data_IF_972128190534
#
_entry.id   IF_972128190534
#
_cell.length_a   1.000
_cell.length_b   1.000
_cell.length_c   1.000
_cell.angle_alpha   90.00
_cell.angle_beta   90.00
_cell.angle_gamma   90.00
#
_symmetry.space_group_name_H-M   'P 1'
#
loop_
_entity.id
_entity.type
_entity.pdbx_description
1 polymer ?
#
# COMPACT_ATOMS: atom_id res chain seq x y z
N UNK A 1 9.03 33.30 5.39
CA UNK A 1 9.24 31.81 4.93
C UNK A 1 9.68 31.74 5.97
N UNK A 2 8.91 30.61 6.84
CA UNK A 2 9.31 29.57 8.34
C UNK A 2 9.74 28.25 7.26
N UNK A 3 10.75 27.38 7.39
CA UNK A 3 11.42 26.49 6.82
C UNK A 3 11.04 26.26 8.05
N UNK A 4 9.94 25.08 8.56
CA UNK A 4 10.30 24.07 9.44
C UNK A 4 9.85 22.34 8.68
N UNK A 5 10.76 21.90 9.21
CA UNK A 5 10.60 20.52 9.54
C UNK A 5 9.64 20.39 10.47
N UNK A 6 8.44 19.98 9.78
CA UNK A 6 6.84 20.23 10.60
C UNK A 6 7.10 18.82 11.72
N UNK A 7 7.41 19.18 12.55
CA UNK A 7 6.67 19.78 12.89
C UNK A 7 5.89 18.88 14.22
N UNK A 8 5.52 18.80 15.26
CA UNK A 8 5.08 18.52 15.96
C UNK A 8 3.66 19.74 16.03
N UNK A 9 2.09 19.29 16.22
CA UNK A 9 0.72 20.21 16.72
C UNK A 9 1.35 21.33 17.43
N UNK A 10 2.06 21.27 18.50
CA UNK A 10 2.67 22.67 19.20
C UNK A 10 3.50 23.46 18.59
N UNK A 11 3.88 22.79 17.14
CA UNK A 11 4.90 24.34 16.37
C UNK A 11 3.59 24.83 15.65
N UNK A 12 3.12 24.28 15.30
CA UNK A 12 1.76 24.58 14.43
C UNK A 12 0.97 25.65 15.57
N UNK A 13 0.58 25.41 16.38
CA UNK A 13 -0.22 26.33 17.25
C UNK A 13 0.27 27.05 17.68
N UNK A 14 1.58 27.09 17.84
CA UNK A 14 3.15 28.12 18.21
C UNK A 14 2.63 29.39 16.91
N UNK A 15 2.96 28.85 15.90
CA UNK A 15 3.17 29.59 14.11
C UNK A 15 2.11 30.36 14.01
N UNK A 16 0.65 29.90 14.30
CA UNK A 16 -0.24 29.96 13.24
C UNK A 16 -1.54 30.00 14.71
N UNK A 17 -2.67 31.17 14.63
CA UNK A 17 -4.09 31.46 15.06
C UNK A 17 -5.16 31.32 14.33
N UNK A 18 -5.65 30.72 15.03
CA UNK A 18 -7.12 30.47 14.27
C UNK A 18 -7.84 32.02 13.52
N UNK A 19 -7.80 31.83 12.44
CA UNK A 19 -8.30 32.71 11.32
C UNK A 19 -7.55 33.23 11.07
N UNK A 20 -6.28 33.10 11.01
CA UNK A 20 -4.76 33.82 10.35
C UNK A 20 -5.26 33.11 8.65
N UNK A 21 -4.52 34.06 7.61
CA UNK A 21 -5.00 33.53 6.33
C UNK A 21 -3.48 32.45 5.87
N UNK A 22 -3.46 31.78 5.67
CA UNK A 22 -2.02 30.45 5.71
C UNK A 22 -2.54 30.05 3.68
N UNK A 23 -1.23 29.78 3.12
CA UNK A 23 -1.00 29.17 1.71
C UNK A 23 -0.04 27.77 2.24
N UNK A 24 -0.66 27.27 1.80
CA UNK A 24 -0.44 25.57 2.05
C UNK A 24 0.19 24.90 0.25
N UNK A 25 1.33 25.04 0.20
CA UNK A 25 1.98 24.07 -0.58
C UNK A 25 2.44 23.44 -0.68
N UNK A 26 1.97 21.83 -0.82
CA UNK A 26 2.00 20.80 -0.50
C UNK A 26 3.12 19.80 -1.10
N UNK A 27 3.07 20.68 -2.24
CA UNK A 27 4.21 19.97 -3.06
C UNK A 27 5.73 20.78 -3.04
N UNK A 28 5.78 21.93 -2.43
CA UNK A 28 7.03 22.74 -2.01
C UNK A 28 7.28 22.40 -0.70
N UNK A 29 6.36 21.76 -0.04
CA UNK A 29 6.29 21.52 1.64
C UNK A 29 6.85 22.98 2.28
N UNK A 30 5.88 23.98 1.60
CA UNK A 30 5.93 25.86 2.14
C UNK A 30 4.68 25.95 2.84
N UNK A 31 4.39 26.37 3.88
CA UNK A 31 3.23 27.41 4.73
C UNK A 31 3.86 29.05 4.53
N UNK A 32 3.06 29.68 4.10
CA UNK A 32 3.29 31.07 3.64
C UNK A 32 1.97 31.90 5.06
N UNK A 33 2.19 32.23 6.39
CA UNK A 33 1.65 32.99 6.95
C UNK A 33 1.44 34.06 6.68
N UNK A 34 0.07 34.74 6.69
CA UNK A 34 -0.17 36.14 6.37
C UNK A 34 0.62 37.02 5.11
N UNK A 35 0.50 36.09 3.95
CA UNK A 35 0.84 36.48 2.38
C UNK A 35 0.53 37.72 1.96
N UNK A 36 1.41 38.41 1.45
CA UNK A 36 1.93 39.71 0.73
C UNK A 36 0.58 39.21 -0.60
N UNK A 37 -0.12 40.41 -0.97
CA UNK A 37 -0.80 40.53 -2.05
C UNK A 37 -0.09 39.78 -3.65
N UNK A 38 1.29 40.22 -3.50
CA UNK A 38 2.28 39.67 -4.61
C UNK A 38 1.78 37.95 -5.01
N UNK A 39 1.91 37.84 -3.56
CA UNK A 39 2.35 35.87 -2.88
C UNK A 39 0.87 35.27 -3.38
N UNK A 40 -0.11 35.85 -2.66
CA UNK A 40 -1.75 35.54 -2.77
C UNK A 40 -1.45 35.26 -4.46
N UNK A 41 -1.53 36.64 -5.52
CA UNK A 41 -1.83 36.53 -6.31
C UNK A 41 -0.92 35.41 -7.26
N UNK A 42 0.26 35.52 -7.24
CA UNK A 42 1.32 34.20 -7.33
C UNK A 42 0.67 33.07 -7.37
N UNK A 43 0.06 32.50 -6.13
CA UNK A 43 -0.65 31.30 -6.05
C UNK A 43 -2.27 30.95 -6.10
N UNK A 44 -2.84 32.11 -6.13
CA UNK A 44 -4.11 31.96 -7.20
C UNK A 44 -4.17 31.64 -8.42
N UNK A 45 -2.86 32.50 -9.01
CA UNK A 45 -2.36 32.00 -10.93
C UNK A 45 -1.73 30.50 -10.49
N UNK A 46 -1.66 29.63 -9.64
CA UNK A 46 -1.66 28.03 -9.72
C UNK A 46 -2.17 27.13 -9.34
N UNK A 47 -3.45 28.18 -8.38
CA UNK A 47 -4.70 27.05 -8.17
C UNK A 47 -5.27 27.15 -9.57
N UNK A 48 -5.63 28.34 -10.30
CA UNK A 48 -6.32 28.01 -11.81
C UNK A 48 -5.93 26.82 -13.14
N UNK A 49 -4.30 26.82 -12.68
CA UNK A 49 -3.28 25.93 -13.25
C UNK A 49 -3.54 24.88 -13.34
N UNK A 50 -3.37 24.57 -11.96
CA UNK A 50 -3.87 23.40 -11.41
C UNK A 50 -5.51 22.95 -11.43
N UNK A 51 -6.22 23.79 -11.54
CA UNK A 51 -7.67 23.57 -11.91
C UNK A 51 -7.90 22.82 -13.80
N UNK A 52 -7.25 23.91 -14.16
CA UNK A 52 -7.29 24.17 -16.22
C UNK A 52 -6.42 22.41 -15.70
N UNK A 53 -5.34 21.64 -15.18
CA UNK A 53 -4.99 20.30 -15.41
C UNK A 53 -5.91 19.41 -14.62
N UNK A 54 -7.11 19.63 -13.58
CA UNK A 54 -7.73 19.00 -13.26
C UNK A 54 -8.87 18.52 -14.28
N UNK A 55 -9.52 19.62 -14.68
CA UNK A 55 -10.72 19.84 -16.00
C UNK A 55 -9.92 19.16 -17.04
N UNK A 56 -9.16 18.82 -17.17
CA UNK A 56 -7.82 18.21 -18.54
C UNK A 56 -8.07 16.90 -18.20
N UNK A 57 -7.67 16.56 -16.98
CA UNK A 57 -7.95 15.10 -16.64
C UNK A 57 -9.00 14.08 -16.47
N UNK A 58 -10.04 15.04 -16.52
CA UNK A 58 -11.74 14.57 -16.04
C UNK A 58 -12.25 13.75 -17.21
N UNK A 59 -11.77 14.41 -18.61
CA UNK A 59 -12.04 13.65 -19.44
C UNK A 59 -11.28 11.39 -19.06
N UNK A 60 -10.43 11.41 -18.78
CA UNK A 60 -10.19 10.24 -18.64
C UNK A 60 -10.44 9.34 -17.61
N UNK A 61 -10.91 9.97 -16.56
CA UNK A 61 -12.00 9.48 -15.32
C UNK A 61 -12.38 8.23 -15.65
N UNK A 62 -13.34 7.96 -16.64
CA UNK A 62 -13.85 6.77 -17.05
C UNK A 62 -13.30 6.03 -18.24
N UNK A 63 -12.12 6.84 -19.19
CA UNK A 63 -11.47 6.43 -20.13
C UNK A 63 -10.86 4.96 -19.75
N UNK A 64 -10.54 3.97 -20.39
CA UNK A 64 -10.24 2.52 -20.65
C UNK A 64 -8.86 3.01 -20.72
N UNK A 65 -7.39 2.47 -20.00
CA UNK A 65 -6.31 2.60 -19.69
C UNK A 65 -5.37 2.00 -21.46
N UNK A 66 -5.26 2.34 -22.99
CA UNK A 66 -4.40 2.01 -23.49
C UNK A 66 -3.32 2.05 -24.11
N UNK A 67 -2.63 1.32 -23.95
CA UNK A 67 -0.95 1.48 -24.49
C UNK A 67 -1.22 1.33 -26.12
N UNK A 68 0.40 2.57 -26.93
CA UNK A 68 0.28 2.92 -28.04
C UNK A 68 0.13 1.93 -28.84
N UNK A 69 0.52 0.48 -28.60
CA UNK A 69 0.21 -0.44 -29.44
C UNK A 69 -1.18 -1.20 -29.47
N UNK A 70 -2.11 -0.41 -28.55
CA UNK A 70 -3.36 -1.31 -28.79
C UNK A 70 -3.85 -1.82 -27.53
N UNK A 71 -2.81 -2.42 -26.87
CA UNK A 71 -3.03 -3.19 -25.68
C UNK A 71 -3.37 -2.68 -24.45
N UNK A 72 -4.75 -3.29 -24.40
CA UNK A 72 -5.45 -3.00 -23.13
C UNK A 72 -4.67 -2.84 -21.55
N UNK A 73 -4.26 -1.85 -20.58
CA UNK A 73 -3.94 -1.88 -19.34
C UNK A 73 -4.93 -1.33 -18.12
N UNK A 74 -5.14 -2.12 -17.22
CA UNK A 74 -5.88 -2.34 -16.42
C UNK A 74 -5.23 -1.03 -14.99
N UNK A 75 -6.29 -0.17 -14.77
CA UNK A 75 -5.48 0.89 -13.82
C UNK A 75 -5.93 0.67 -12.50
N UNK A 76 -5.24 0.05 -11.67
CA UNK A 76 -5.82 -0.46 -10.17
C UNK A 76 -5.42 0.93 -8.95
N UNK A 77 -5.98 1.05 -7.94
CA UNK A 77 -5.99 1.80 -6.83
C UNK A 77 -5.31 1.87 -6.09
N UNK A 78 -4.38 2.65 -5.74
CA UNK A 78 -3.01 2.02 -3.59
C UNK A 78 -4.30 2.41 -3.32
N UNK A 79 -4.74 1.88 -2.23
CA UNK A 79 -5.81 2.18 -0.90
C UNK A 79 -5.25 1.58 0.54
N UNK A 80 -5.99 2.13 1.78
CA UNK A 80 -5.78 1.83 2.92
C UNK A 80 -7.06 1.50 3.80
N UNK A 81 -8.14 2.65 2.95
CA UNK A 81 -8.88 3.01 3.98
C UNK A 81 -10.42 2.63 3.11
N UNK A 82 -12.00 2.27 3.57
CA UNK A 82 -13.07 2.14 2.66
C UNK A 82 -13.14 3.57 1.76
N UNK A 83 -13.08 4.32 2.60
CA UNK A 83 -13.08 5.86 1.80
C UNK A 83 -12.26 6.29 0.48
N UNK A 84 -10.98 5.71 0.81
CA UNK A 84 -10.12 5.88 0.08
C UNK A 84 -10.41 4.57 -1.32
N UNK A 85 -10.89 3.57 -0.92
CA UNK A 85 -11.10 2.38 -2.16
C UNK A 85 -12.30 3.53 -2.78
N UNK A 86 -13.64 3.87 -2.30
CA UNK A 86 -14.73 4.44 -2.42
C UNK A 86 -14.05 5.67 -3.53
N UNK A 87 -13.22 6.41 -3.29
CA UNK A 87 -13.25 7.76 -3.81
C UNK A 87 -12.45 7.02 -5.39
N UNK A 88 -11.83 6.22 -5.03
CA UNK A 88 -10.34 5.51 -6.01
C UNK A 88 -11.79 4.93 -7.20
N UNK A 89 -13.09 4.20 -6.79
CA UNK A 89 -13.47 3.67 -7.88
C UNK A 89 -14.46 5.39 -8.53
N UNK A 90 -14.64 6.24 -7.90
CA UNK A 90 -15.47 7.80 -8.45
C UNK A 90 -14.74 7.75 -9.76
N UNK A 91 -13.29 7.73 -9.01
CA UNK A 91 -11.91 8.22 -9.72
C UNK A 91 -12.23 7.11 -11.18
N UNK A 92 -12.83 6.16 -11.36
CA UNK A 92 -12.53 5.39 -12.46
C UNK A 92 -11.51 4.64 -12.33
N UNK A 93 -11.05 3.86 -11.41
CA UNK A 93 -10.12 2.92 -10.44
C UNK A 93 -10.91 1.62 -11.20
N UNK A 94 -10.34 0.41 -11.80
CA UNK A 94 -11.35 -0.95 -12.57
C UNK A 94 -10.47 -1.80 -11.34
N UNK A 95 -10.13 -1.35 -10.37
CA UNK A 95 -9.44 -2.56 -9.43
C UNK A 95 -9.13 -1.50 -8.42
N UNK A 96 -8.85 -2.29 -7.01
CA UNK A 96 -7.85 -2.52 -5.80
C UNK A 96 -6.67 -3.28 -6.36
N UNK A 97 -5.66 -2.55 -6.91
CA UNK A 97 -4.12 -3.18 -6.88
C UNK A 97 -3.52 -3.26 -6.06
N UNK A 98 -3.65 -1.97 -4.78
CA UNK A 98 -3.16 -2.64 -3.42
C UNK A 98 -3.94 -2.64 -2.50
N UNK A 99 -4.71 -2.84 -1.29
CA UNK A 99 -5.21 -2.62 -0.32
C UNK A 99 -3.87 -3.01 0.86
N UNK A 100 -3.48 -1.39 1.37
CA UNK A 100 -2.86 -1.28 2.39
C UNK A 100 -2.89 -2.12 3.62
N UNK A 101 -3.18 -3.17 4.72
CA UNK A 101 -3.68 -3.00 5.66
C UNK A 101 -2.89 -2.65 6.88
N UNK A 102 -1.67 -1.82 6.74
CA UNK A 102 -1.30 -1.67 8.27
C UNK A 102 -2.47 -0.56 8.29
N UNK A 103 -2.90 0.39 7.46
CA UNK A 103 -3.52 1.38 8.02
C UNK A 103 -4.74 0.58 9.34
N UNK A 104 -5.01 -0.35 9.17
CA UNK A 104 -5.65 -0.89 10.47
C UNK A 104 -5.07 -0.83 11.49
N UNK A 105 -4.03 -1.05 11.82
CA UNK A 105 -3.38 -1.45 12.72
C UNK A 105 -2.85 0.03 13.41
N UNK A 106 -2.49 0.78 12.47
CA UNK A 106 -1.68 2.15 13.44
C UNK A 106 -2.72 2.95 14.20
N UNK A 107 -2.43 3.52 15.21
CA UNK A 107 -2.95 4.15 16.53
C UNK A 107 -3.88 3.56 16.89
N UNK A 108 -3.13 1.93 17.51
CA UNK A 108 -3.86 1.12 18.37
C UNK A 108 -3.41 0.87 19.04
N UNK A 109 -3.74 0.46 20.19
CA UNK A 109 -3.10 -0.47 21.36
C UNK A 109 -3.30 -1.55 22.01
N UNK A 110 -4.02 -2.14 21.15
CA UNK A 110 -4.36 -3.78 20.60
C UNK A 110 -4.49 -3.73 19.13
N UNK A 111 -3.93 -5.41 18.37
CA UNK A 111 -3.99 -5.77 17.23
C UNK A 111 -5.90 -5.70 16.66
N UNK A 112 -6.03 -5.03 15.63
CA UNK A 112 -7.48 -5.52 14.77
C UNK A 112 -7.71 -7.01 15.39
N UNK A 113 -9.00 -7.14 15.74
CA UNK A 113 -9.62 -8.53 15.86
C UNK A 113 -10.21 -9.26 14.36
N UNK A 114 -10.47 -10.05 14.55
CA UNK A 114 -10.89 -11.20 13.08
C UNK A 114 -12.01 -10.18 12.30
N UNK A 115 -13.42 -9.87 13.21
CA UNK A 115 -14.44 -9.07 12.65
C UNK A 115 -14.11 -7.72 12.11
N UNK A 116 -13.45 -6.86 13.00
CA UNK A 116 -12.92 -5.33 12.71
C UNK A 116 -12.47 -5.72 11.40
N UNK A 117 -11.51 -6.65 10.77
CA UNK A 117 -10.56 -6.57 9.84
C UNK A 117 -11.61 -6.92 8.43
N UNK A 118 -12.49 -8.25 8.95
CA UNK A 118 -13.64 -8.40 7.87
C UNK A 118 -14.59 -7.54 7.16
N UNK A 119 -14.90 -6.16 8.35
CA UNK A 119 -15.66 -5.32 8.41
C UNK A 119 -15.92 -4.43 7.21
N UNK A 120 -14.13 -3.92 7.11
CA UNK A 120 -13.32 -2.95 6.50
C UNK A 120 -13.30 -3.96 5.17
N UNK A 121 -12.76 -4.84 4.81
CA UNK A 121 -12.41 -5.85 3.82
C UNK A 121 -13.57 -6.66 2.71
N UNK A 122 -14.87 -6.99 3.76
CA UNK A 122 -16.18 -7.17 3.27
C UNK A 122 -16.90 -5.82 2.28
N UNK A 123 -16.80 -4.59 2.98
CA UNK A 123 -17.14 -3.30 3.26
C UNK A 123 -16.56 -3.02 1.66
N UNK A 124 -15.05 -2.63 1.44
CA UNK A 124 -14.44 -2.89 0.32
C UNK A 124 -14.79 -3.44 -1.02
N UNK A 125 -15.09 -5.24 -0.62
CA UNK A 125 -15.18 -5.71 -1.39
C UNK A 125 -16.66 -5.87 -2.47
N UNK A 126 -17.86 -5.33 -1.35
CA UNK A 126 -18.77 -4.40 -1.68
C UNK A 126 -18.99 -3.49 -2.64
N UNK A 127 -17.79 -2.33 -2.63
CA UNK A 127 -17.69 -1.22 -3.19
C UNK A 127 -17.55 -1.26 -4.45
N UNK A 128 -16.62 -2.31 -4.23
CA UNK A 128 -15.65 -2.84 -5.53
C UNK A 128 -16.58 -3.36 -6.61
N UNK A 129 -18.22 -3.86 -6.50
CA UNK A 129 -18.82 -4.59 -7.42
C UNK A 129 -18.54 -5.52 -8.61
N UNK A 130 -18.02 -6.21 -8.01
CA UNK A 130 -17.28 -7.12 -9.05
C UNK A 130 -16.06 -6.76 -9.72
N UNK A 131 -15.29 -5.88 -8.97
CA UNK A 131 -13.51 -5.69 -9.58
C UNK A 131 -13.13 -6.18 -8.87
N UNK A 132 -11.71 -6.45 -9.01
CA UNK A 132 -10.92 -7.16 -8.36
C UNK A 132 -10.50 -6.25 -7.03
N UNK A 133 -10.12 -6.99 -6.01
CA UNK A 133 -9.45 -6.50 -4.89
C UNK A 133 -8.42 -6.99 -4.18
N UNK A 134 -7.08 -6.63 -4.60
CA UNK A 134 -6.04 -7.38 -4.08
C UNK A 134 -5.50 -6.94 -2.44
N UNK A 135 -5.35 -7.46 -1.66
CA UNK A 135 -5.40 -7.39 -0.22
C UNK A 135 -4.21 -7.98 0.15
N UNK A 136 -2.96 -7.16 0.62
CA UNK A 136 -1.71 -7.21 0.64
C UNK A 136 -1.99 -7.52 2.35
N UNK A 137 -0.84 -9.03 2.73
CA UNK A 137 -1.42 -9.12 4.07
C UNK A 137 -0.26 -8.26 4.52
N UNK A 138 -0.20 -7.89 6.02
CA UNK A 138 0.05 -7.09 6.78
C UNK A 138 2.13 -6.74 6.87
N UNK A 139 2.59 -5.35 6.43
CA UNK A 139 3.65 -5.62 6.11
C UNK A 139 4.57 -4.32 6.97
N UNK A 140 4.61 -4.67 8.36
CA UNK A 140 5.50 -3.73 9.15
C UNK A 140 6.44 -4.47 9.77
N UNK A 141 7.22 -3.46 10.52
CA UNK A 141 8.80 -4.13 10.90
C UNK A 141 9.23 -3.06 11.47
N UNK A 142 10.70 -2.74 11.92
CA UNK A 142 11.35 -1.99 12.54
C UNK A 142 11.39 -1.04 12.04
N UNK A 143 10.46 -0.57 10.84
CA UNK A 143 10.96 0.66 9.84
C UNK A 143 9.21 1.44 10.46
N UNK A 144 8.53 0.41 10.62
CA UNK A 144 7.33 1.08 10.96
C UNK A 144 6.48 0.61 12.39
N UNK A 145 7.29 0.69 13.31
CA UNK A 145 6.85 0.03 15.10
C UNK A 145 5.80 0.44 14.97
N UNK A 146 4.68 -0.47 15.38
CA UNK A 146 3.41 -1.00 16.21
C UNK A 146 3.52 -0.22 17.41
N UNK A 147 2.93 0.73 18.37
CA UNK A 147 2.45 0.69 19.46
C UNK A 147 2.65 -0.60 20.39
N UNK A 148 1.64 -1.52 20.00
CA UNK A 148 1.80 -2.78 20.84
C UNK A 148 2.83 -3.88 20.06
N UNK A 149 3.44 -3.72 19.13
CA UNK A 149 3.76 -4.56 18.63
C UNK A 149 5.69 -4.19 19.40
N UNK A 150 6.40 -5.40 19.76
CA UNK A 150 7.43 -5.62 20.90
C UNK A 150 8.72 -5.75 19.42
N UNK A 151 9.07 -5.49 18.69
CA UNK A 151 9.58 -5.12 17.52
C UNK A 151 11.25 -4.61 18.61
N UNK A 152 12.69 -5.29 18.65
CA UNK A 152 14.08 -5.26 19.03
C UNK A 152 14.56 -4.02 17.76
N UNK A 153 15.16 -2.77 18.72
CA UNK A 153 15.81 -1.81 17.80
C UNK A 153 16.86 -2.69 16.69
N UNK A 154 17.25 -2.97 15.77
CA UNK A 154 18.08 -3.08 14.70
C UNK A 154 18.68 -2.41 13.98
N UNK A 155 19.68 -2.90 13.75
CA UNK A 155 20.87 -1.73 12.96
C UNK A 155 20.56 -1.52 11.33
N UNK A 156 19.31 -2.54 10.44
CA UNK A 156 18.72 -2.25 9.23
C UNK A 156 17.79 -2.12 9.60
N UNK A 157 16.73 -1.52 9.50
CA UNK A 157 15.58 -1.95 9.86
C UNK A 157 14.62 -2.36 8.33
N UNK A 158 15.40 -1.83 7.25
CA UNK A 158 14.76 -1.80 6.20
C UNK A 158 14.81 -3.36 5.59
N UNK A 159 16.40 -3.91 6.16
CA UNK A 159 16.48 -5.25 5.71
C UNK A 159 16.14 -6.56 6.64
N UNK A 160 15.05 -6.28 7.83
CA UNK A 160 15.53 -8.09 8.30
C UNK A 160 13.83 -8.39 9.10
N UNK A 161 13.29 -7.85 10.24
CA UNK A 161 12.22 -8.89 11.08
C UNK A 161 11.03 -7.90 10.67
N UNK A 162 10.76 -8.12 9.45
CA UNK A 162 9.63 -7.45 8.81
C UNK A 162 8.44 -8.48 8.17
N UNK A 163 7.25 -8.16 8.04
CA UNK A 163 5.98 -9.17 7.65
C UNK A 163 6.34 -10.72 7.52
N UNK A 164 6.16 -11.60 6.53
CA UNK A 164 6.35 -12.77 6.77
C UNK A 164 7.24 -13.27 7.45
N UNK A 165 8.51 -12.79 7.46
CA UNK A 165 9.19 -13.31 8.39
C UNK A 165 9.50 -12.89 9.47
N UNK A 166 8.38 -12.32 10.52
CA UNK A 166 8.29 -12.45 11.68
C UNK A 166 7.91 -13.39 12.52
N UNK A 167 8.41 -13.86 13.79
CA UNK A 167 8.12 -15.01 14.40
C UNK A 167 6.76 -15.54 14.63
N UNK A 168 6.78 -17.07 15.60
CA UNK A 168 5.58 -17.64 15.63
C UNK A 168 4.73 -16.83 16.71
N UNK A 169 5.78 -15.73 17.56
CA UNK A 169 4.41 -14.79 18.19
C UNK A 169 3.53 -14.25 17.07
N UNK A 170 3.68 -13.84 15.80
CA UNK A 170 3.40 -12.91 15.11
C UNK A 170 2.10 -13.91 14.24
N UNK A 171 2.44 -15.39 14.20
CA UNK A 171 1.43 -16.35 13.16
C UNK A 171 0.28 -16.11 13.38
N UNK A 172 -0.37 -16.06 14.63
CA UNK A 172 -1.81 -15.79 14.86
C UNK A 172 -2.20 -14.39 14.79
N UNK A 173 -1.40 -13.38 14.74
CA UNK A 173 -1.48 -12.67 13.32
C UNK A 173 -2.24 -12.26 12.46
N UNK A 174 -1.18 -13.09 12.12
CA UNK A 174 -1.35 -13.38 10.16
C UNK A 174 -2.38 -14.24 10.37
N UNK A 175 -2.39 -15.58 10.82
CA UNK A 175 -3.78 -16.66 10.57
C UNK A 175 -5.30 -15.83 10.50
N UNK A 176 -5.08 -14.39 11.80
CA UNK A 176 -6.21 -13.86 12.04
C UNK A 176 -6.60 -13.11 10.73
N UNK A 177 -5.44 -12.34 10.75
CA UNK A 177 -5.79 -11.54 9.04
C UNK A 177 -6.75 -12.49 7.63
N UNK A 178 -5.51 -13.44 7.57
CA UNK A 178 -6.01 -14.49 6.70
C UNK A 178 -7.37 -14.99 6.49
N UNK A 179 -7.93 -15.23 7.44
CA UNK A 179 -9.24 -15.53 8.02
C UNK A 179 -10.74 -14.52 7.54
N UNK A 180 -10.02 -13.19 7.66
CA UNK A 180 -10.94 -11.94 7.45
C UNK A 180 -10.78 -12.27 6.07
N UNK A 181 -9.44 -12.23 5.15
CA UNK A 181 -9.57 -11.57 3.62
C UNK A 181 -10.13 -13.09 3.21
N UNK A 182 -10.12 -13.88 3.82
CA UNK A 182 -11.29 -15.28 3.54
C UNK A 182 -12.50 -15.02 3.32
N UNK A 183 -12.84 -14.58 4.40
CA UNK A 183 -14.09 -14.43 4.71
C UNK A 183 -14.63 -13.30 3.44
N UNK A 184 -13.94 -12.05 3.39
CA UNK A 184 -14.39 -11.52 2.83
C UNK A 184 -14.62 -11.47 1.16
N UNK A 185 -13.60 -12.29 0.69
CA UNK A 185 -14.02 -13.46 -0.72
C UNK A 185 -15.26 -13.99 -0.70
N UNK A 186 -15.62 -14.12 0.47
CA UNK A 186 -17.18 -15.11 0.52
C UNK A 186 -18.05 -13.22 -0.32
N UNK A 187 -17.37 -12.29 -0.65
CA UNK A 187 -18.35 -11.11 -0.26
C UNK A 187 -18.15 -10.66 -1.91
N UNK A 188 -17.05 -10.91 -2.56
CA UNK A 188 -16.13 -10.38 -3.68
C UNK A 188 -15.12 -10.87 -3.90
N UNK A 189 -14.68 -10.35 -4.98
CA UNK A 189 -13.73 -11.00 -6.26
C UNK A 189 -12.10 -10.50 -4.96
N UNK A 190 -12.03 -10.82 -4.01
CA UNK A 190 -10.97 -10.75 -2.99
C UNK A 190 -9.62 -11.17 -3.59
N UNK A 191 -8.18 -11.17 -3.39
CA UNK A 191 -7.25 -11.84 -4.02
C UNK A 191 -6.30 -11.85 -2.55
N UNK A 192 -5.22 -12.55 -2.03
CA UNK A 192 -4.69 -12.22 -1.63
C UNK A 192 -2.97 -11.66 -1.63
N UNK A 193 -2.37 -11.19 -1.66
CA UNK A 193 -0.65 -10.86 -1.56
C UNK A 193 -0.06 -10.88 -0.63
N UNK A 194 0.70 -11.94 -0.22
CA UNK A 194 2.12 -11.26 0.63
C UNK A 194 3.09 -10.70 0.18
N UNK A 195 3.62 -10.13 0.77
CA UNK A 195 5.01 -8.71 0.77
C UNK A 195 6.08 -9.61 1.21
N UNK A 196 7.37 -9.05 0.52
CA UNK A 196 8.51 -9.80 1.42
C UNK A 196 9.28 -11.11 1.18
N UNK A 197 8.66 -11.76 -0.12
CA UNK A 197 8.94 -13.01 -0.18
C UNK A 197 10.14 -13.25 -1.31
N UNK A 198 11.15 -13.80 -0.77
CA UNK A 198 12.58 -13.74 -1.38
C UNK A 198 12.50 -15.10 -1.91
N UNK A 199 12.24 -16.24 -1.35
CA UNK A 199 12.40 -18.06 -1.73
C UNK A 199 10.83 -18.81 -2.53
N UNK A 200 11.08 -19.70 -3.10
CA UNK A 200 10.26 -20.50 -3.72
C UNK A 200 9.43 -21.21 -2.56
N UNK A 201 10.19 -21.49 -1.95
CA UNK A 201 9.82 -22.29 -0.15
C UNK A 201 8.95 -21.27 0.68
N UNK A 202 9.49 -20.32 0.81
CA UNK A 202 8.52 -18.91 1.11
C UNK A 202 7.20 -19.29 1.00
N UNK A 203 7.08 -19.33 -0.29
CA UNK A 203 5.85 -19.09 -1.48
C UNK A 203 4.84 -20.12 -0.98
N UNK A 204 5.45 -21.32 -1.23
CA UNK A 204 5.12 -22.68 -0.93
C UNK A 204 4.58 -22.56 0.52
N UNK A 205 5.40 -22.35 1.30
CA UNK A 205 4.87 -21.89 3.20
C UNK A 205 3.89 -21.52 3.29
N UNK A 206 3.63 -20.43 2.44
CA UNK A 206 2.41 -19.45 2.40
C UNK A 206 1.17 -19.97 2.04
N UNK A 207 1.40 -20.63 0.65
CA UNK A 207 0.48 -21.27 -0.23
C UNK A 207 -0.15 -22.25 1.42
N UNK A 208 0.48 -22.82 1.90
CA UNK A 208 0.16 -23.97 2.70
C UNK A 208 -0.35 -23.38 3.84
N UNK A 209 -0.14 -22.61 4.71
CA UNK A 209 -1.00 -21.29 5.31
C UNK A 209 -1.90 -21.25 4.80
N UNK A 210 -1.97 -20.78 3.83
CA UNK A 210 -3.90 -20.50 3.12
C UNK A 210 -4.82 -21.64 3.22
N UNK A 211 -3.77 -22.35 2.77
CA UNK A 211 -4.99 -23.39 2.75
C UNK A 211 -5.37 -24.11 4.30
N UNK A 212 -4.49 -24.66 5.32
CA UNK A 212 -5.07 -24.28 6.75
C UNK A 212 -5.96 -23.85 7.24
N UNK A 213 -5.57 -22.28 6.94
CA UNK A 213 -6.89 -21.73 7.32
C UNK A 213 -8.18 -22.08 6.64
N UNK A 214 -8.25 -22.22 5.20
CA UNK A 214 -9.27 -22.37 4.49
C UNK A 214 -10.07 -23.59 4.93
N UNK A 215 -8.88 -24.69 5.46
CA UNK A 215 -9.77 -26.03 6.40
C UNK A 215 -10.20 -25.93 7.41
N UNK A 216 -9.49 -24.97 8.33
CA UNK A 216 -9.83 -24.49 9.69
C UNK A 216 -11.49 -24.21 9.31
N UNK A 217 -11.83 -22.80 8.63
CA UNK A 217 -12.96 -22.21 8.01
C UNK A 217 -14.29 -23.01 8.00
N UNK A 218 -13.57 -23.77 6.97
CA UNK A 218 -15.12 -25.20 6.45
C UNK A 218 -14.94 -26.00 7.69
N UNK A 219 -14.11 -26.24 8.57
CA UNK A 219 -15.20 -27.18 9.54
C UNK A 219 -15.46 -26.53 10.97
N UNK A 220 -15.31 -25.24 10.37
CA UNK A 220 -15.99 -24.32 11.62
C UNK A 220 -17.42 -23.73 10.56
N UNK A 221 -17.74 -24.75 9.21
CA UNK A 221 -19.18 -23.55 8.95
C UNK A 221 -18.50 -22.09 8.80
N UNK A 222 -17.81 -21.36 8.35
CA UNK A 222 -17.31 -20.25 7.88
C UNK A 222 -17.47 -20.15 7.01
N UNK A 223 -18.66 -19.65 6.18
CA UNK A 223 -18.32 -18.45 4.62
C UNK A 223 -17.07 -18.24 4.46
N UNK A 224 -16.44 -18.50 3.60
CA UNK A 224 -15.10 -18.41 2.95
C UNK A 224 -14.66 -18.48 1.48
N UNK A 225 -14.37 -17.87 0.84
CA UNK A 225 -13.75 -18.18 -0.76
C UNK A 225 -12.59 -19.47 -1.05
N UNK A 226 -13.22 -20.75 -0.93
CA UNK A 226 -12.08 -21.65 -1.20
C UNK A 226 -11.46 -21.54 -2.56
N UNK A 227 -11.58 -20.58 -3.29
CA UNK A 227 -10.56 -20.28 -4.81
C UNK A 227 -9.88 -19.20 -4.96
N UNK A 228 -9.76 -18.56 -3.56
CA UNK A 228 -9.50 -17.48 -3.44
C UNK A 228 -7.70 -17.41 -3.97
N UNK A 229 -7.63 -16.34 -5.01
CA UNK A 229 -5.94 -16.31 -5.48
C UNK A 229 -5.08 -15.92 -4.62
N UNK A 230 -4.16 -16.53 -4.52
CA UNK A 230 -2.62 -16.05 -3.38
C UNK A 230 -1.22 -15.88 -4.37
N UNK A 231 -1.19 -14.77 -4.41
CA UNK A 231 -0.07 -13.55 -5.08
C UNK A 231 0.81 -13.58 -3.99
N UNK A 232 1.91 -12.99 -4.57
CA UNK A 232 2.82 -12.11 -3.93
C UNK A 232 3.76 -11.57 -4.64
N UNK A 233 4.43 -10.22 -3.57
CA UNK A 233 4.81 -8.93 -4.07
C UNK A 233 6.21 -9.50 -4.60
N UNK A 234 6.79 -9.14 -5.85
CA UNK A 234 8.24 -9.26 -6.43
C UNK A 234 8.68 -7.58 -5.83
N UNK A 235 9.30 -7.69 -5.15
CA UNK A 235 10.24 -6.43 -4.14
C UNK A 235 11.43 -7.03 -4.03
N UNK A 236 12.02 -7.95 -3.66
CA UNK A 236 13.22 -8.62 -2.99
C UNK A 236 13.55 -9.01 -4.63
N UNK A 237 15.26 -8.51 -4.61
CA UNK A 237 15.45 -8.69 -6.47
C UNK A 237 15.93 -10.98 -5.80
N UNK A 238 16.14 -11.78 -5.25
CA UNK A 238 16.23 -12.68 -5.26
C UNK A 238 14.62 -13.74 -5.80
N UNK A 239 13.67 -12.59 -5.18
CA UNK A 239 12.23 -13.43 -5.55
C UNK A 239 12.17 -13.04 -7.48
N UNK A 240 12.57 -11.90 -8.02
CA UNK A 240 12.43 -11.54 -9.31
C UNK A 240 13.38 -12.72 -9.99
N UNK A 241 14.91 -12.99 -9.86
CA UNK A 241 15.66 -13.87 -10.11
C UNK A 241 15.12 -15.30 -9.89
N UNK A 242 14.52 -15.61 -8.92
CA UNK A 242 13.95 -16.97 -8.69
C UNK A 242 12.73 -16.93 -9.27
N UNK A 243 11.25 -16.07 -10.13
CA UNK A 243 10.21 -15.75 -10.44
C UNK A 243 9.98 -17.05 -11.23
N UNK A 244 10.08 -17.87 -11.82
CA UNK A 244 10.03 -18.84 -12.52
C UNK A 244 9.47 -20.14 -11.81
N UNK A 245 9.96 -20.20 -10.47
CA UNK A 245 10.11 -21.11 -9.48
C UNK A 245 8.89 -20.84 -8.71
N UNK A 246 8.78 -19.87 -8.19
CA UNK A 246 7.54 -18.86 -7.28
C UNK A 246 6.51 -19.04 -8.53
N UNK A 247 6.52 -19.16 -9.33
CA UNK A 247 5.27 -18.73 -10.61
C UNK A 247 5.16 -20.40 -10.55
N UNK A 248 5.31 -21.38 -9.85
CA UNK A 248 4.35 -22.76 -9.67
C UNK A 248 3.78 -22.64 -8.15
N UNK A 249 4.20 -22.03 -7.37
CA UNK A 249 3.17 -21.89 -6.03
C UNK A 249 2.15 -20.75 -6.10
N UNK A 250 2.44 -19.71 -6.99
CA UNK A 250 1.39 -18.91 -6.57
C UNK A 250 0.58 -18.57 -7.94
N UNK A 251 -0.92 -17.59 -7.77
CA UNK A 251 -1.44 -17.62 -9.06
C UNK A 251 -1.32 -15.68 -9.77
N UNK A 252 -0.71 -15.28 -8.92
CA UNK A 252 -0.29 -13.71 -9.47
C UNK A 252 0.70 -13.36 -8.85
N UNK A 253 1.76 -11.93 -9.25
CA UNK A 253 2.44 -11.08 -9.36
C UNK A 253 1.94 -9.90 -8.86
N UNK A 254 2.43 -9.25 -7.87
CA UNK A 254 2.73 -7.31 -7.98
C UNK A 254 4.14 -7.40 -8.02
N UNK A 255 4.13 -5.96 -8.60
CA UNK A 255 5.65 -5.43 -8.68
C UNK A 255 5.56 -4.29 -7.37
N UNK A 256 6.58 -4.56 -6.37
CA UNK A 256 6.98 -3.47 -5.60
C UNK A 256 7.68 -2.44 -5.84
N UNK A 257 8.23 -1.68 -6.67
CA UNK A 257 9.21 -0.96 -7.13
C UNK A 257 9.83 -0.26 -6.44
N UNK A 258 9.31 -0.02 -5.03
CA UNK A 258 9.96 1.25 -4.01
C UNK A 258 11.19 0.10 -3.39
N UNK A 259 10.30 -0.98 -2.71
CA UNK A 259 10.96 -1.63 -1.98
C UNK A 259 12.72 -2.91 -3.02
N UNK A 260 12.19 -3.00 -3.78
CA UNK A 260 13.19 -3.40 -5.48
C UNK A 260 14.20 -2.72 -5.25
N UNK A 261 13.74 -1.39 -5.68
CA UNK A 261 14.56 -0.08 -5.67
C UNK A 261 15.93 0.22 -4.88
N UNK A 262 15.13 0.21 -3.84
CA UNK A 262 15.85 0.22 -2.25
C UNK A 262 17.28 -1.20 -2.20
N UNK A 263 16.64 -2.08 -2.56
CA UNK A 263 17.44 -3.58 -2.69
C UNK A 263 18.34 -3.56 -3.60
N UNK A 264 17.95 -3.72 -4.98
CA UNK A 264 18.87 -3.56 -6.28
C UNK A 264 19.60 -2.59 -6.26
N UNK A 265 19.69 -1.33 -5.48
CA UNK A 265 20.78 -0.29 -5.77
C UNK A 265 21.15 0.20 -4.36
N UNK A 266 20.91 -1.01 -3.40
CA UNK A 266 21.13 -0.60 -1.88
C UNK A 266 21.24 0.89 -1.57
N UNK A 267 19.89 1.68 -1.51
CA UNK A 267 20.01 3.05 -1.53
C UNK A 267 18.56 3.07 -0.36
N UNK A 268 18.74 3.66 0.53
CA UNK A 268 17.41 4.12 1.13
C UNK A 268 16.39 5.13 1.12
N UNK A 269 15.57 4.83 0.50
CA UNK A 269 14.59 5.14 -0.25
C UNK A 269 13.98 6.97 0.94
N UNK A 270 14.71 6.75 2.16
CA UNK A 270 14.25 7.62 3.44
C UNK A 270 15.42 8.95 3.08
N UNK A 271 16.46 8.39 2.44
CA UNK A 271 17.32 9.44 2.66
C UNK A 271 17.46 9.85 1.22
N UNK A 272 17.67 11.37 1.73
CA UNK A 272 17.07 12.75 0.44
C UNK A 272 18.16 12.33 -0.51
N UNK A 273 19.55 12.44 0.19
CA UNK A 273 20.59 12.56 -0.39
C UNK A 273 21.00 11.30 -1.30
N UNK A 274 20.32 9.87 -1.39
CA UNK A 274 20.67 8.88 -2.29
C UNK A 274 19.29 8.21 -3.13
N UNK A 275 18.09 9.10 -2.45
CA UNK A 275 16.99 8.69 -3.16
C UNK A 275 16.81 8.85 -4.89
N UNK A 276 18.18 9.73 -5.56
CA UNK A 276 18.05 9.99 -6.58
C UNK A 276 18.73 8.61 -7.47
N UNK A 277 18.93 7.80 -7.18
CA UNK A 277 19.91 6.83 -7.12
C UNK A 277 18.93 5.10 -7.62
N UNK A 278 17.76 5.07 -6.79
CA UNK A 278 17.08 4.56 -6.97
C UNK A 278 15.70 4.73 -7.73
N UNK A 279 16.45 5.37 -9.19
CA UNK A 279 14.76 5.58 -10.27
C UNK A 279 14.68 3.69 -10.77
N UNK A 280 12.88 3.88 -10.71
CA UNK A 280 12.56 2.46 -11.13
C UNK A 280 12.49 2.82 -13.01
N UNK A 281 12.79 3.67 -13.40
CA UNK A 281 13.39 3.97 -14.34
C UNK A 281 14.70 3.66 -14.99
N UNK A 282 15.60 3.33 -14.37
CA UNK A 282 16.97 3.08 -14.53
C UNK A 282 17.04 1.63 -15.63
N UNK A 283 17.90 1.61 -16.83
CA UNK A 283 18.23 0.36 -17.49
C UNK A 283 18.14 -1.24 -16.53
N UNK A 284 18.75 -0.98 -15.39
CA UNK A 284 19.07 -1.94 -14.63
C UNK A 284 17.97 -2.74 -13.74
N UNK A 285 16.79 -1.68 -13.44
CA UNK A 285 15.76 -2.02 -12.67
C UNK A 285 14.78 -2.66 -14.32
N UNK A 286 14.80 -2.40 -14.67
CA UNK A 286 13.81 -2.68 -15.80
C UNK A 286 14.64 -3.95 -16.99
N UNK A 287 15.78 -4.53 -16.69
CA UNK A 287 16.30 -5.80 -16.76
C UNK A 287 15.99 -6.70 -15.90
N UNK A 288 15.37 -6.38 -14.70
CA UNK A 288 15.54 -7.57 -13.65
C UNK A 288 13.55 -7.40 -13.56
N UNK A 289 13.07 -6.86 -14.42
CA UNK A 289 11.46 -7.21 -14.65
C UNK A 289 11.67 -7.71 -15.69
#
# INVERSE_FOLDING_TARGET
YVHTDVASKDDVDRLFATGDELIVDGERGLVVAAPKEAVSRFYEGQKEVLAAAARRLERFRTARGVAADGRRIEVGANVGTVEEAQSAFENGAEGIGLFRTELMFLDREEPPTEEEQYAILAETARLAAGRPVIVRTIDVGADKPLSWMRIPPERNPALVYRAIRMDAEYSELVERQLRAILRAGAVGPVKVMFPMVATPEEARELRALVERVKGRLSSEGVAHDAAIEVGVMLEIPSAVLSVRAIAREVDFFSVGSNDLAQYLFAVDREDTRLAHLGSPFHPAFLRIL
#
